data_IF_490149799808
#
_entry.id   IF_490149799808
#
_cell.length_a   1.000
_cell.length_b   1.000
_cell.length_c   1.000
_cell.angle_alpha   90.00
_cell.angle_beta   90.00
_cell.angle_gamma   90.00
#
_symmetry.space_group_name_H-M   'P 1'
#
loop_
_entity.id
_entity.type
_entity.pdbx_description
1 polymer ?
#
# COMPACT_ATOMS: atom_id res chain seq x y z
N UNK A 1 -4.16 -9.71 -24.69
CA UNK A 1 -4.69 -8.45 -23.99
C UNK A 1 -3.16 -7.31 -24.23
N UNK A 2 -4.02 -6.36 -25.14
CA UNK A 2 -2.98 -5.58 -25.59
C UNK A 2 -1.76 -4.80 -24.00
N UNK A 3 -0.69 -5.01 -24.56
CA UNK A 3 0.47 -4.67 -23.37
C UNK A 3 0.22 -3.66 -22.80
N UNK A 4 -0.64 -2.58 -23.14
CA UNK A 4 -1.17 -1.25 -22.62
C UNK A 4 -2.68 -1.26 -21.83
N UNK A 5 -3.52 -2.16 -21.68
CA UNK A 5 -4.82 -2.64 -21.22
C UNK A 5 -3.69 -3.17 -19.81
N UNK A 6 -2.91 -4.27 -19.89
CA UNK A 6 -2.17 -4.67 -18.86
C UNK A 6 -1.12 -3.81 -17.83
N UNK A 7 -0.47 -2.98 -18.69
CA UNK A 7 0.11 -1.88 -17.43
C UNK A 7 -1.10 -1.02 -17.01
N UNK A 8 -2.74 -0.17 -17.64
CA UNK A 8 -3.06 0.10 -17.21
C UNK A 8 -3.70 -0.07 -15.87
N UNK A 9 -3.87 -1.57 -15.90
CA UNK A 9 -4.98 -2.43 -15.11
C UNK A 9 -3.52 -2.33 -13.71
N UNK A 10 -2.16 -2.93 -13.89
CA UNK A 10 -1.59 -2.91 -13.15
C UNK A 10 -1.54 -1.50 -12.21
N UNK A 11 -1.22 -0.25 -13.06
CA UNK A 11 -1.52 0.51 -12.35
C UNK A 11 -2.62 1.07 -11.68
N UNK A 12 -3.67 0.93 -11.81
CA UNK A 12 -4.88 0.99 -11.13
C UNK A 12 -5.16 0.08 -10.04
N UNK A 13 -4.73 -0.88 -10.30
CA UNK A 13 -4.66 -2.03 -9.05
C UNK A 13 -3.65 -1.21 -7.79
N UNK A 14 -2.28 -1.02 -8.49
CA UNK A 14 -1.09 -0.63 -7.55
C UNK A 14 -1.94 1.06 -6.67
N UNK A 15 -2.54 1.53 -6.88
CA UNK A 15 -3.60 2.89 -7.62
C UNK A 15 -4.48 2.85 -5.85
N UNK A 16 -5.37 1.66 -5.92
CA UNK A 16 -6.39 1.36 -5.02
C UNK A 16 -6.05 0.50 -4.27
N UNK A 17 -5.00 0.05 -3.95
CA UNK A 17 -4.18 -0.62 -3.12
C UNK A 17 -3.29 0.46 -2.35
N UNK A 18 -2.63 1.37 -2.67
CA UNK A 18 -2.04 2.11 -2.09
C UNK A 18 -2.89 3.23 -1.47
N UNK A 19 -4.24 3.75 -2.27
CA UNK A 19 -5.11 4.15 -1.40
C UNK A 19 -5.36 3.46 0.01
N UNK A 20 -5.70 2.08 -0.26
CA UNK A 20 -6.49 1.35 1.04
C UNK A 20 -5.65 1.19 2.04
N UNK A 21 -4.08 1.13 2.02
CA UNK A 21 -3.29 1.04 3.32
C UNK A 21 -2.98 2.39 3.31
N UNK A 22 -2.94 3.23 2.78
CA UNK A 22 -2.57 4.65 3.28
C UNK A 22 -4.03 5.40 4.62
N UNK A 23 -5.32 4.65 3.63
CA UNK A 23 -6.68 4.70 4.54
C UNK A 23 -6.49 3.82 6.09
N UNK A 24 -5.71 2.57 6.34
CA UNK A 24 -5.91 2.04 7.26
C UNK A 24 -4.51 2.43 8.05
N UNK A 25 -3.49 3.02 7.65
CA UNK A 25 -2.49 3.74 8.56
C UNK A 25 -3.33 4.86 9.51
N UNK A 26 -3.88 5.75 8.39
CA UNK A 26 -4.22 7.23 8.90
C UNK A 26 -5.52 6.47 10.04
N UNK A 27 -6.60 5.63 9.85
CA UNK A 27 -6.95 5.09 11.00
C UNK A 27 -6.42 4.52 12.37
N UNK A 28 -4.86 3.43 11.58
CA UNK A 28 -4.38 3.20 12.81
C UNK A 28 -4.09 5.25 14.06
N UNK A 29 -3.06 6.15 13.26
CA UNK A 29 -3.51 7.22 13.55
C UNK A 29 -3.90 7.66 14.71
N UNK A 30 -5.77 7.60 14.27
CA UNK A 30 -6.25 8.51 14.84
C UNK A 30 -6.86 7.91 15.88
N UNK A 31 -6.78 6.19 16.18
CA UNK A 31 -6.85 5.06 16.93
C UNK A 31 -6.01 5.45 18.57
N UNK A 32 -4.78 5.60 17.57
CA UNK A 32 -3.52 5.59 18.52
C UNK A 32 -3.72 7.11 19.40
N UNK A 33 -4.35 8.09 18.73
CA UNK A 33 -4.60 9.57 19.25
C UNK A 33 -5.66 9.42 20.41
N UNK A 34 -7.14 8.53 20.11
CA UNK A 34 -8.12 8.49 20.73
C UNK A 34 -7.36 7.37 22.28
N UNK A 35 -6.36 6.91 22.19
CA UNK A 35 -5.91 5.81 23.13
C UNK A 35 -5.10 6.99 24.67
N UNK A 36 -4.78 7.92 24.34
CA UNK A 36 -4.14 8.89 24.76
C UNK A 36 -2.39 9.14 24.56
N UNK A 37 -2.10 8.67 23.11
CA UNK A 37 -0.75 8.05 23.42
C UNK A 37 -0.25 9.38 23.52
N UNK A 38 0.78 10.17 24.23
CA UNK A 38 1.68 11.32 24.58
C UNK A 38 2.75 11.72 23.31
N UNK A 39 3.12 12.84 22.98
CA UNK A 39 3.46 13.34 21.87
C UNK A 39 5.33 12.62 22.07
N UNK A 40 5.30 11.98 23.31
CA UNK A 40 6.73 11.26 23.05
C UNK A 40 6.69 10.35 22.38
N UNK A 41 5.46 9.47 22.20
CA UNK A 41 5.73 8.05 21.18
C UNK A 41 4.74 8.38 19.92
N UNK A 42 4.55 9.54 19.72
CA UNK A 42 4.31 10.32 18.68
C UNK A 42 5.07 9.67 17.05
N UNK A 43 6.44 10.22 17.43
CA UNK A 43 7.34 9.96 16.38
C UNK A 43 7.96 8.65 16.05
N UNK A 44 7.99 7.77 16.98
CA UNK A 44 8.24 6.27 16.98
C UNK A 44 7.15 5.68 16.28
N UNK A 45 5.74 6.10 17.05
CA UNK A 45 4.68 5.58 15.82
C UNK A 45 4.89 5.91 14.27
N UNK A 46 4.93 7.32 14.25
CA UNK A 46 5.11 7.38 12.86
C UNK A 46 6.14 6.73 11.82
N UNK A 47 7.16 6.76 12.76
CA UNK A 47 8.35 5.73 11.73
C UNK A 47 7.86 4.43 11.50
N UNK A 48 7.08 3.54 12.89
CA UNK A 48 6.85 2.58 12.62
C UNK A 48 5.73 2.08 11.58
N UNK A 49 4.53 3.56 11.80
CA UNK A 49 3.63 2.93 10.44
C UNK A 49 4.09 3.53 9.28
N UNK A 50 5.36 4.40 8.87
CA UNK A 50 5.84 4.64 7.63
C UNK A 50 6.44 3.60 7.45
N UNK A 51 7.28 2.66 7.70
CA UNK A 51 8.03 1.35 7.77
C UNK A 51 6.77 0.33 7.34
N UNK A 52 6.14 -0.01 8.07
CA UNK A 52 4.66 -0.67 7.91
C UNK A 52 4.13 -0.18 6.45
N UNK A 53 3.73 0.87 6.09
CA UNK A 53 3.24 1.29 4.57
C UNK A 53 4.29 1.15 3.48
N UNK A 54 5.75 1.57 4.10
CA UNK A 54 6.65 0.93 2.75
C UNK A 54 6.85 -0.50 2.77
N UNK A 55 6.88 -1.52 3.51
CA UNK A 55 6.63 -2.18 3.14
C UNK A 55 5.25 -3.48 2.30
N UNK A 56 4.17 -2.93 2.55
CA UNK A 56 3.08 -3.06 2.64
C UNK A 56 3.09 -2.76 1.01
N UNK A 57 3.51 -1.11 0.28
CA UNK A 57 3.90 -0.82 -0.87
C UNK A 57 4.63 -2.16 -1.43
N UNK A 58 5.75 -2.30 -1.34
CA UNK A 58 6.93 -2.88 -1.89
C UNK A 58 6.34 -4.32 -1.88
N UNK A 59 5.41 -5.25 -0.96
CA UNK A 59 5.19 -6.07 -1.38
C UNK A 59 3.87 -6.26 -2.49
N UNK A 60 2.97 -5.40 -2.68
CA UNK A 60 1.93 -5.35 -3.46
C UNK A 60 2.77 -4.98 -4.66
N UNK A 61 3.62 -4.09 -5.21
CA UNK A 61 3.84 -3.94 -6.45
C UNK A 61 4.58 -5.19 -6.77
N UNK A 62 5.72 -6.08 -5.92
CA UNK A 62 5.80 -7.16 -6.48
C UNK A 62 4.82 -8.24 -6.77
N UNK A 63 3.78 -8.42 -5.84
CA UNK A 63 2.84 -9.61 -5.96
C UNK A 63 2.16 -9.16 -7.18
N UNK A 64 1.65 -7.68 -7.64
CA UNK A 64 1.46 -7.86 -8.75
C UNK A 64 1.85 -7.91 -9.90
N UNK A 65 3.14 -7.73 -10.10
CA UNK A 65 4.00 -8.26 -10.85
C UNK A 65 4.39 -9.93 -11.39
N UNK A 66 4.55 -10.52 -10.10
CA UNK A 66 4.47 -11.34 -9.78
C UNK A 66 3.29 -12.64 -10.47
N UNK A 67 2.45 -11.67 -10.03
CA UNK A 67 1.26 -12.75 -10.91
C UNK A 67 0.40 -12.12 -11.77
N UNK A 68 0.55 -11.10 -12.31
CA UNK A 68 -0.23 -10.17 -13.36
C UNK A 68 -0.16 -11.72 -14.98
N UNK A 69 -1.08 -12.13 -14.74
CA UNK A 69 -0.74 -13.09 -16.30
C UNK A 69 -0.24 -12.59 -17.75
N UNK A 70 0.68 -13.17 -18.45
CA UNK A 70 1.28 -13.15 -19.36
C UNK A 70 0.80 -13.63 -20.28
N UNK A 71 -1.04 -13.39 -20.74
CA UNK A 71 -1.34 -14.02 -22.07
C UNK A 71 -0.52 -13.92 -23.20
N UNK A 72 0.07 -15.65 -23.98
CA UNK A 72 0.65 -15.22 -25.30
C UNK A 72 0.11 -15.02 -26.10
N UNK A 73 0.40 -14.12 -26.68
CA UNK A 73 -0.79 -13.54 -28.03
C UNK A 73 -0.59 -15.07 -29.06
N UNK A 74 -1.93 -15.65 -29.26
CA UNK A 74 -2.22 -16.91 -30.45
C UNK A 74 -2.18 -16.08 -31.76
#
# INVERSE_FOLDING_TARGET
MDIFIRTAAIILEVLVLAGIVGCILWCMKLILAEFGVDSKYNRAILMALTVVGALLVIFFITHLTAFYPTYPET
#
